data_IF_778360380792
#
_entry.id   IF_778360380792
#
_cell.length_a   1.000
_cell.length_b   1.000
_cell.length_c   1.000
_cell.angle_alpha   90.00
_cell.angle_beta   90.00
_cell.angle_gamma   90.00
#
_symmetry.space_group_name_H-M   'P 1'
#
loop_
_entity.id
_entity.type
_entity.pdbx_description
1 polymer ?
#
# COMPACT_ATOMS: atom_id res chain seq x y z
N UNK A 1 -46.54 4.79 40.72
CA UNK A 1 -44.96 4.63 40.44
C UNK A 1 -44.61 3.74 39.11
N UNK A 2 -44.44 4.18 38.12
CA UNK A 2 -44.23 3.73 36.83
C UNK A 2 -43.01 4.23 36.19
N UNK A 3 -41.82 3.96 36.42
CA UNK A 3 -40.42 4.29 35.82
C UNK A 3 -40.53 3.69 34.56
N UNK A 4 -40.11 4.55 33.20
CA UNK A 4 -40.04 3.80 31.96
C UNK A 4 -38.71 3.66 31.55
N UNK A 5 -38.47 2.53 31.45
CA UNK A 5 -36.79 2.46 31.04
C UNK A 5 -36.80 2.47 29.58
N UNK A 6 -35.96 3.44 28.92
CA UNK A 6 -35.94 3.43 27.43
C UNK A 6 -34.38 2.84 27.46
N UNK A 7 -34.62 1.56 26.56
CA UNK A 7 -33.41 0.86 25.87
C UNK A 7 -32.71 1.71 24.59
N UNK A 8 -31.47 2.43 24.93
CA UNK A 8 -30.77 2.80 24.15
C UNK A 8 -30.30 1.75 23.01
N UNK A 9 -30.65 2.01 21.62
CA UNK A 9 -29.52 0.68 20.68
C UNK A 9 -28.36 1.57 20.19
N UNK A 10 -27.37 1.17 20.52
CA UNK A 10 -26.06 1.64 20.16
C UNK A 10 -26.10 0.57 19.06
N UNK A 11 -26.15 0.91 17.93
CA UNK A 11 -25.99 0.50 16.89
C UNK A 11 -24.81 0.66 16.56
N UNK A 12 -23.29 -0.16 16.93
CA UNK A 12 -21.92 0.24 16.13
C UNK A 12 -21.82 -0.08 14.93
N UNK A 13 -22.19 0.71 14.18
CA UNK A 13 -21.64 0.98 12.86
C UNK A 13 -20.07 0.47 12.79
N UNK A 14 -19.62 -0.89 12.83
CA UNK A 14 -18.56 -1.24 12.18
C UNK A 14 -17.68 -0.65 10.62
N UNK A 15 -17.74 0.47 11.03
CA UNK A 15 -16.92 1.02 9.67
C UNK A 15 -15.93 0.10 9.04
N UNK A 16 -15.63 -0.06 8.41
CA UNK A 16 -14.70 -0.73 7.36
C UNK A 16 -13.26 -0.01 7.69
N UNK A 17 -12.76 0.69 8.35
CA UNK A 17 -11.52 1.38 8.35
C UNK A 17 -10.73 0.71 7.23
N UNK A 18 -10.33 1.99 6.21
CA UNK A 18 -9.22 1.96 5.44
C UNK A 18 -7.92 1.44 6.39
N UNK A 19 -7.35 0.67 5.88
CA UNK A 19 -5.60 0.42 6.24
C UNK A 19 -4.67 1.71 5.92
N UNK A 20 -4.50 2.92 6.24
CA UNK A 20 -3.43 4.03 5.29
C UNK A 20 -2.59 3.84 5.48
N UNK A 21 -1.80 4.02 4.32
CA UNK A 21 -0.56 3.70 4.16
C UNK A 21 0.18 4.48 3.85
N UNK A 22 0.24 5.89 3.80
CA UNK A 22 0.81 7.39 3.55
C UNK A 22 2.10 7.25 4.94
N UNK A 23 1.80 7.10 5.80
CA UNK A 23 3.29 7.14 6.92
C UNK A 23 4.18 6.14 6.48
N UNK A 24 4.42 5.38 5.63
CA UNK A 24 5.08 4.43 5.11
C UNK A 24 6.26 5.07 3.88
N UNK A 25 5.56 5.94 3.76
CA UNK A 25 5.69 6.56 2.36
C UNK A 25 7.07 7.61 2.91
N UNK A 26 7.23 8.20 3.79
CA UNK A 26 8.41 8.50 4.86
C UNK A 26 9.42 7.68 3.65
N UNK A 27 9.84 6.51 3.61
CA UNK A 27 11.17 5.46 2.62
C UNK A 27 11.89 5.56 3.87
N UNK A 28 11.53 5.58 5.08
CA UNK A 28 12.35 4.83 6.31
C UNK A 28 12.62 2.78 6.49
N UNK A 29 11.94 2.29 5.21
CA UNK A 29 11.80 1.08 5.89
C UNK A 29 12.01 0.17 5.17
N UNK A 30 12.57 -0.90 5.03
CA UNK A 30 13.14 -2.19 4.34
C UNK A 30 11.66 -2.52 3.48
N UNK A 31 12.06 -2.52 1.94
CA UNK A 31 10.68 -3.83 1.62
C UNK A 31 10.26 -4.91 2.30
N UNK A 32 11.00 -5.63 2.86
CA UNK A 32 10.48 -6.45 4.34
C UNK A 32 9.82 -6.34 4.88
N UNK A 33 9.75 -5.60 5.77
CA UNK A 33 9.26 -5.04 6.54
C UNK A 33 7.72 -4.14 6.33
N UNK A 34 7.47 -3.52 4.98
CA UNK A 34 6.66 -2.88 4.46
C UNK A 34 5.58 -3.82 4.51
N UNK A 35 6.15 -5.06 3.00
CA UNK A 35 4.74 -5.92 2.61
C UNK A 35 5.11 -7.56 3.33
N UNK A 36 5.99 -7.79 4.19
CA UNK A 36 5.86 -8.35 5.37
C UNK A 36 4.46 -8.01 6.65
N UNK A 37 4.88 -6.61 7.39
CA UNK A 37 3.59 -5.85 7.77
C UNK A 37 2.10 -6.38 7.32
N UNK A 38 1.72 -5.84 5.96
CA UNK A 38 1.16 -6.09 5.25
C UNK A 38 0.21 -7.73 5.14
N UNK A 39 1.10 -8.42 4.52
CA UNK A 39 1.04 -9.79 5.11
C UNK A 39 0.43 -10.37 5.98
N UNK A 40 1.53 -9.79 7.07
CA UNK A 40 1.24 -10.44 8.70
C UNK A 40 -0.19 -9.96 8.63
N UNK A 41 -0.83 -8.55 8.58
CA UNK A 41 -1.82 -7.79 8.76
C UNK A 41 -3.07 -8.60 7.76
N UNK A 42 -2.91 -9.27 6.78
CA UNK A 42 -3.84 -10.40 6.33
C UNK A 42 -4.87 -9.00 5.17
N UNK A 43 -3.59 -8.11 4.50
CA UNK A 43 -4.48 -6.77 3.76
C UNK A 43 -4.13 -7.09 2.64
N UNK A 44 -2.93 -7.95 2.41
CA UNK A 44 -2.47 -8.61 0.79
C UNK A 44 -2.65 -10.01 0.82
N UNK A 45 -2.84 -10.56 -0.45
CA UNK A 45 -2.01 -11.82 -1.10
C UNK A 45 -0.30 -12.29 -0.50
N UNK A 46 -0.08 -13.26 0.62
CA UNK A 46 1.38 -13.39 0.43
C UNK A 46 1.67 -13.84 -0.55
N UNK A 47 1.45 -14.65 -1.86
CA UNK A 47 1.92 -15.22 -3.24
C UNK A 47 2.02 -13.57 -4.07
N UNK A 48 3.06 -13.28 -4.61
CA UNK A 48 3.59 -11.97 -5.53
C UNK A 48 3.13 -12.73 -6.41
N UNK A 49 2.86 -12.24 -7.68
CA UNK A 49 2.90 -11.99 -9.12
C UNK A 49 3.83 -11.49 -9.90
N UNK A 50 4.78 -12.33 -10.31
CA UNK A 50 5.81 -11.43 -11.03
C UNK A 50 5.77 -10.66 -12.44
N UNK A 51 5.83 -9.55 -12.10
CA UNK A 51 5.28 -8.51 -13.36
C UNK A 51 6.27 -8.99 -14.74
N UNK A 52 5.96 -8.16 -15.93
CA UNK A 52 6.95 -8.54 -17.04
C UNK A 52 8.15 -7.70 -16.54
N UNK A 53 7.81 -6.72 -15.42
CA UNK A 53 8.94 -5.67 -15.82
C UNK A 53 9.97 -6.68 -14.40
N UNK A 54 9.91 -7.72 -14.20
CA UNK A 54 10.14 -8.77 -12.76
C UNK A 54 9.38 -8.06 -11.76
N UNK A 55 9.01 -7.10 -11.75
CA UNK A 55 8.27 -6.35 -10.00
C UNK A 55 7.46 -7.89 -9.27
N UNK A 56 7.96 -8.16 -7.87
CA UNK A 56 6.96 -8.75 -7.49
C UNK A 56 5.63 -7.68 -7.16
N UNK A 57 4.46 -8.21 -7.28
CA UNK A 57 3.79 -7.11 -6.81
C UNK A 57 1.97 -8.06 -6.25
N UNK A 58 1.68 -7.70 -5.09
CA UNK A 58 0.87 -8.27 -4.11
C UNK A 58 -0.42 -7.43 -4.56
N UNK A 59 -1.69 -8.39 -4.61
CA UNK A 59 -2.81 -7.95 -4.65
C UNK A 59 -3.45 -8.09 -3.24
N UNK A 60 -4.55 -6.54 -2.87
CA UNK A 60 -5.17 -6.38 -1.83
C UNK A 60 -5.91 -7.78 -1.83
N UNK A 61 -6.25 -8.16 -0.18
CA UNK A 61 -7.39 -8.98 -0.06
C UNK A 61 -8.68 -8.54 -0.61
N UNK A 62 -10.10 -9.23 -1.17
CA UNK A 62 -11.01 -9.05 -1.13
C UNK A 62 -11.61 -8.48 0.23
N UNK A 63 -12.40 -7.21 0.49
CA UNK A 63 -12.55 -6.60 2.04
C UNK A 63 -11.81 -5.83 2.05
N UNK A 64 -10.30 -6.04 1.93
CA UNK A 64 -9.16 -5.04 2.16
C UNK A 64 -9.15 -3.49 1.92
N UNK A 65 -9.34 -2.48 2.66
CA UNK A 65 -9.46 -1.37 1.94
C UNK A 65 -8.33 -0.59 2.54
N UNK A 66 -7.47 -0.41 1.51
CA UNK A 66 -6.08 -0.10 0.80
C UNK A 66 -6.20 1.79 0.71
N UNK A 67 -5.44 2.28 0.97
CA UNK A 67 -5.51 3.70 0.78
C UNK A 67 -4.38 4.15 0.93
N UNK A 68 -3.70 5.34 0.16
CA UNK A 68 -2.19 6.34 0.24
C UNK A 68 -2.97 7.67 0.02
N UNK A 69 -2.54 8.31 0.79
CA UNK A 69 -3.08 9.82 0.60
C UNK A 69 -4.75 9.79 0.26
N UNK A 70 -5.22 8.92 0.56
CA UNK A 70 -6.82 8.86 0.08
C UNK A 70 -7.00 8.27 -1.35
N UNK A 71 -5.95 8.41 -2.04
CA UNK A 71 -6.21 6.96 -3.41
C UNK A 71 -6.39 5.67 -3.04
N UNK A 72 -7.23 4.90 -3.56
CA UNK A 72 -7.47 3.60 -3.42
C UNK A 72 -5.90 2.86 -4.02
N UNK A 73 -5.76 1.91 -3.04
CA UNK A 73 -3.96 0.83 -3.58
C UNK A 73 -4.90 0.25 -4.22
N UNK A 74 -4.61 -0.70 -5.50
CA UNK A 74 -4.55 -1.54 -6.39
C UNK A 74 -3.72 -2.35 -6.59
N UNK A 75 -2.52 -2.10 -6.16
CA UNK A 75 -1.25 -3.25 -6.20
C UNK A 75 -0.35 -2.81 -4.50
N UNK A 76 0.28 -3.67 -4.03
CA UNK A 76 1.40 -3.59 -3.57
C UNK A 76 2.62 -3.64 -4.37
N UNK A 77 3.86 -3.24 -4.71
CA UNK A 77 4.84 -3.87 -5.30
C UNK A 77 6.12 -3.44 -4.00
N UNK A 78 6.70 -4.64 -4.79
CA UNK A 78 8.20 -4.56 -3.82
C UNK A 78 9.78 -5.50 -4.35
N UNK A 79 10.46 -5.41 -3.88
CA UNK A 79 11.41 -6.17 -4.25
C UNK A 79 12.78 -5.79 -3.18
N UNK A 80 13.58 -7.29 -2.64
CA UNK A 80 14.65 -7.18 -1.66
C UNK A 80 15.33 -8.20 -2.20
N UNK A 81 16.61 -8.14 -2.65
CA UNK A 81 17.66 -8.97 -3.00
C UNK A 81 17.94 -10.14 -1.79
N UNK A 82 18.23 -11.49 -2.08
CA UNK A 82 18.26 -12.51 -1.23
C UNK A 82 16.78 -12.49 0.17
N UNK A 83 16.02 -12.11 -0.56
CA UNK A 83 14.39 -12.22 0.70
C UNK A 83 13.37 -12.95 0.09
N UNK A 84 13.18 -13.91 0.68
CA UNK A 84 12.00 -15.17 1.21
C UNK A 84 10.61 -14.46 0.74
N UNK A 85 10.33 -13.36 0.64
CA UNK A 85 8.78 -12.75 0.66
C UNK A 85 8.51 -12.38 -0.83
N UNK A 86 9.92 -12.47 -1.58
CA UNK A 86 9.73 -11.98 -2.83
C UNK A 86 10.71 -12.97 -3.75
N UNK A 87 9.92 -13.50 -5.51
CA UNK A 87 10.18 -14.31 -5.99
C UNK A 87 12.07 -13.36 -6.47
N UNK A 88 12.76 -14.26 -6.45
CA UNK A 88 14.00 -13.96 -7.73
C UNK A 88 13.73 -13.40 -8.76
N UNK A 89 14.61 -12.70 -9.05
CA UNK A 89 14.67 -12.25 -10.40
C UNK A 89 15.74 -12.61 -11.11
N UNK A 90 15.63 -12.74 -12.27
CA UNK A 90 17.20 -13.38 -12.77
C UNK A 90 17.72 -12.33 -13.74
N UNK A 91 19.31 -12.29 -13.15
CA UNK A 91 20.36 -11.16 -13.94
C UNK A 91 19.51 -9.97 -13.29
N UNK A 92 18.97 -8.66 -12.79
CA UNK A 92 18.51 -7.73 -12.27
C UNK A 92 19.07 -7.06 -11.05
N UNK A 93 20.23 -6.30 -11.20
CA UNK A 93 20.81 -5.48 -10.78
C UNK A 93 19.70 -3.92 -10.29
N UNK A 94 18.43 -4.59 -10.08
CA UNK A 94 17.86 -3.47 -9.15
C UNK A 94 18.08 -2.29 -7.55
N UNK A 95 17.93 -1.48 -7.43
CA UNK A 95 17.85 -1.62 -5.62
C UNK A 95 16.59 -1.75 -5.21
N UNK A 96 16.54 -2.24 -4.22
CA UNK A 96 15.64 -2.88 -3.10
C UNK A 96 14.32 -1.15 -3.31
N UNK A 97 13.44 -2.01 -3.32
CA UNK A 97 12.67 -0.53 -3.35
C UNK A 97 10.90 -1.39 -2.54
N UNK A 98 10.04 -0.47 -2.33
CA UNK A 98 8.82 -1.07 -2.25
C UNK A 98 7.93 0.17 -2.53
N UNK A 99 6.46 -0.21 -2.50
CA UNK A 99 5.07 1.08 -3.02
C UNK A 99 4.17 0.21 -3.33
N UNK A 100 3.29 1.02 -3.76
CA UNK A 100 1.78 0.90 -4.11
C UNK A 100 1.80 1.39 -5.93
N UNK A 101 0.41 0.96 -6.19
CA UNK A 101 0.01 1.86 -7.23
C UNK A 101 -1.17 1.53 -6.94
N UNK A 102 -1.52 3.38 -7.16
CA UNK A 102 -2.95 3.43 -6.88
C UNK A 102 -3.85 3.78 -8.03
N UNK A 103 -5.07 4.36 -8.15
CA UNK A 103 -5.52 4.66 -8.71
C UNK A 103 -5.96 6.52 -9.09
N UNK A 104 -5.12 7.33 -9.25
CA UNK A 104 -5.16 8.96 -9.60
C UNK A 104 -3.92 9.06 -10.33
N UNK A 105 -4.21 10.48 -10.81
CA UNK A 105 -3.48 10.76 -11.79
C UNK A 105 -2.12 11.44 -11.35
N UNK A 106 -1.03 11.23 -12.57
CA UNK A 106 0.29 11.32 -11.58
C UNK A 106 0.42 12.81 -11.04
N UNK A 107 -0.39 14.05 -11.51
CA UNK A 107 -0.15 15.52 -10.67
C UNK A 107 -0.86 15.19 -9.56
N UNK A 108 -1.93 14.91 -9.79
CA UNK A 108 -2.65 15.19 -8.44
C UNK A 108 -1.91 14.24 -7.25
N UNK A 109 -1.44 13.15 -7.28
CA UNK A 109 -1.06 11.95 -6.69
C UNK A 109 0.47 12.69 -6.04
N UNK A 110 1.09 13.51 -7.15
CA UNK A 110 2.38 14.55 -6.96
C UNK A 110 1.88 15.53 -6.12
N UNK A 111 1.33 16.15 -6.19
CA UNK A 111 0.44 17.01 -5.06
C UNK A 111 0.27 16.91 -4.19
N UNK A 112 -0.37 15.50 -4.04
CA UNK A 112 -0.69 15.31 -2.27
C UNK A 112 0.88 14.59 -1.61
N UNK A 113 1.65 14.32 -2.19
CA UNK A 113 2.82 13.86 -1.85
C UNK A 113 3.58 15.38 -1.46
N UNK A 114 3.52 16.51 -1.72
CA UNK A 114 4.51 17.56 -1.93
C UNK A 114 3.49 18.13 -0.75
N UNK A 115 2.15 18.10 -0.55
CA UNK A 115 1.16 18.67 0.71
C UNK A 115 1.38 17.83 1.62
N UNK A 116 1.64 16.87 1.74
CA UNK A 116 2.24 15.99 2.89
C UNK A 116 3.58 16.18 3.45
N UNK A 117 4.32 16.71 2.59
CA UNK A 117 6.25 17.06 2.99
C UNK A 117 6.94 15.83 2.55
N UNK A 118 6.57 14.96 1.63
CA UNK A 118 7.09 13.75 1.66
C UNK A 118 8.21 13.69 0.80
N UNK A 119 9.55 14.00 0.52
CA UNK A 119 10.18 14.37 -0.93
C UNK A 119 11.15 13.45 -0.32
N UNK A 120 11.24 11.95 -0.03
CA UNK A 120 12.07 10.72 -0.50
C UNK A 120 10.96 9.49 -1.20
N UNK A 121 9.65 9.61 -1.31
CA UNK A 121 8.70 8.85 -2.33
C UNK A 121 8.76 9.33 -3.62
N UNK A 122 9.01 8.60 -4.78
CA UNK A 122 8.83 8.46 -6.18
C UNK A 122 7.73 8.31 -6.68
N UNK A 123 6.93 9.10 -7.61
CA UNK A 123 6.12 8.87 -8.45
C UNK A 123 6.34 8.46 -9.94
N UNK A 124 5.83 6.82 -10.55
CA UNK A 124 5.78 6.66 -11.62
C UNK A 124 4.47 6.50 -12.56
N UNK A 125 4.31 6.33 -14.16
CA UNK A 125 2.73 6.22 -14.67
C UNK A 125 2.88 4.64 -14.52
N UNK A 126 2.02 4.55 -14.02
CA UNK A 126 1.46 2.86 -14.24
C UNK A 126 0.74 2.30 -14.89
N UNK A 127 -0.39 3.24 -15.78
CA UNK A 127 -1.39 3.46 -16.85
C UNK A 127 -2.24 4.49 -16.79
N UNK A 128 -3.33 4.23 -17.30
CA UNK A 128 -4.47 5.18 -17.67
C UNK A 128 -4.86 5.03 -16.00
N UNK A 129 -4.74 6.46 -15.79
CA UNK A 129 -5.46 7.20 -14.11
C UNK A 129 -4.55 6.32 -12.75
N UNK A 130 -3.70 5.80 -13.57
CA UNK A 130 -2.84 4.44 -11.91
C UNK A 130 -1.15 5.26 -12.20
N UNK A 131 -0.98 5.18 -11.03
CA UNK A 131 0.12 6.43 -10.30
C UNK A 131 0.89 5.39 -10.03
N UNK A 132 2.57 4.50 -9.51
CA UNK A 132 3.13 4.01 -8.96
C UNK A 132 3.50 5.06 -7.66
N UNK A 133 3.21 5.27 -6.53
CA UNK A 133 4.31 5.70 -5.19
C UNK A 133 5.02 4.72 -4.91
N UNK A 134 6.40 5.16 -5.13
CA UNK A 134 7.70 4.17 -4.27
C UNK A 134 8.69 4.58 -3.51
N UNK A 135 9.02 3.89 -2.58
CA UNK A 135 10.30 4.27 -1.89
C UNK A 135 11.87 3.07 -2.25
N UNK A 136 12.59 3.76 -2.57
CA UNK A 136 13.74 3.11 -3.34
C UNK A 136 14.81 3.13 -1.83
N UNK A 137 15.76 2.34 -1.18
CA UNK A 137 16.27 1.87 -0.74
C UNK A 137 17.33 1.73 -1.30
N UNK A 138 18.79 2.60 -0.78
CA UNK A 138 19.89 3.38 -1.50
C UNK A 138 20.59 2.49 -0.61
#
# INVERSE_FOLDING_TARGET
MKKAAALALLALAASAQAAELSPAFQCDRSPHDFVGTLINQRLIDARPHVDQRSLNTFRPLPGSHLTVFQYKVISVVGYQPDDSVFGEMPGASIPALYGVVVFGAPADVQASLNSAGYTRARIAHAGPHLTAIACRVD
#
